data_IF_235728558350
#
_entry.id   IF_235728558350
#
_cell.length_a   1.000
_cell.length_b   1.000
_cell.length_c   1.000
_cell.angle_alpha   90.00
_cell.angle_beta   90.00
_cell.angle_gamma   90.00
#
_symmetry.space_group_name_H-M   'P 1'
#
loop_
_entity.id
_entity.type
_entity.pdbx_description
1 polymer ?
#
# COMPACT_ATOMS: atom_id res chain seq x y z
N UNK A 1 28.60 8.51 -22.72
CA UNK A 1 27.64 8.46 -22.15
C UNK A 1 27.52 7.28 -20.96
N UNK A 2 26.95 7.40 -20.20
CA UNK A 2 25.97 6.46 -18.81
C UNK A 2 27.48 5.43 -18.95
N UNK A 3 28.24 5.83 -18.02
CA UNK A 3 28.68 5.78 -16.31
C UNK A 3 27.74 4.82 -15.82
N UNK A 4 28.42 3.97 -15.11
CA UNK A 4 28.56 3.61 -13.86
C UNK A 4 27.08 3.83 -13.13
N UNK A 5 26.36 2.34 -13.31
CA UNK A 5 25.42 1.87 -12.08
C UNK A 5 25.47 0.00 -11.86
N UNK A 6 26.10 -0.19 -11.24
CA UNK A 6 25.89 -1.65 -10.31
C UNK A 6 25.12 -0.92 -9.52
N UNK A 7 23.69 -1.36 -9.07
CA UNK A 7 22.87 -1.59 -7.92
C UNK A 7 21.43 -2.69 -8.18
N UNK A 8 21.87 -3.32 -7.67
CA UNK A 8 21.37 -4.63 -6.55
C UNK A 8 19.58 -4.57 -6.46
N UNK A 9 18.92 -3.71 -7.47
CA UNK A 9 17.43 -4.53 -7.35
C UNK A 9 16.94 -4.27 -8.57
N UNK A 10 16.04 -5.23 -8.81
CA UNK A 10 15.65 -5.88 -10.37
C UNK A 10 14.82 -5.35 -10.39
N UNK A 11 14.69 -4.39 -12.21
CA UNK A 11 13.59 -4.94 -13.05
C UNK A 11 12.66 -2.93 -13.24
N UNK A 12 13.13 -2.14 -13.94
CA UNK A 12 12.24 -1.31 -14.50
C UNK A 12 11.30 -2.11 -15.51
N UNK A 13 9.94 -1.49 -15.24
CA UNK A 13 9.04 -1.38 -16.57
C UNK A 13 8.26 -0.52 -15.69
N UNK A 14 8.77 0.57 -16.52
CA UNK A 14 7.76 1.96 -17.45
C UNK A 14 6.65 2.32 -16.04
N UNK A 15 6.07 3.66 -15.39
CA UNK A 15 5.95 4.90 -15.37
C UNK A 15 6.14 5.88 -14.11
N UNK A 16 6.71 6.92 -14.57
CA UNK A 16 7.19 7.76 -13.62
C UNK A 16 5.53 8.61 -12.91
N UNK A 17 6.12 8.23 -11.69
CA UNK A 17 5.18 9.54 -10.38
C UNK A 17 6.43 9.13 -9.21
N UNK A 18 7.44 10.39 -8.83
CA UNK A 18 7.46 10.76 -7.88
C UNK A 18 7.64 9.65 -6.42
N UNK A 19 9.72 10.08 -6.78
CA UNK A 19 10.33 10.26 -5.07
C UNK A 19 8.94 10.84 -4.13
N UNK A 20 8.83 9.92 -3.37
CA UNK A 20 8.32 10.14 -1.74
C UNK A 20 8.33 8.74 -1.51
N UNK A 21 9.63 8.97 -0.23
CA UNK A 21 9.06 7.72 0.94
C UNK A 21 7.75 8.30 1.57
N UNK A 22 7.01 8.49 1.00
CA UNK A 22 5.86 8.40 1.43
C UNK A 22 5.57 7.24 2.37
N UNK A 23 5.46 6.46 3.42
CA UNK A 23 4.60 5.68 3.70
C UNK A 23 3.65 5.02 3.23
N UNK A 24 4.04 3.53 3.00
CA UNK A 24 2.78 3.30 1.77
C UNK A 24 1.82 2.97 2.62
N UNK A 25 0.95 4.21 1.94
CA UNK A 25 -0.66 3.99 3.05
C UNK A 25 -1.59 3.44 1.79
N UNK A 26 -1.35 1.86 1.34
CA UNK A 26 -2.32 1.17 0.29
C UNK A 26 -2.68 -0.38 1.29
N UNK A 27 -3.97 0.08 0.57
CA UNK A 27 -5.17 -1.58 1.15
C UNK A 27 -4.14 -2.60 0.68
N UNK A 28 -3.92 -3.50 1.87
CA UNK A 28 -3.51 -4.91 1.02
C UNK A 28 -4.82 -5.49 0.26
N UNK A 29 -4.15 -6.23 -0.62
CA UNK A 29 -5.09 -7.11 -1.79
C UNK A 29 -4.80 -8.04 -1.55
N UNK A 30 -5.79 -9.06 -1.45
CA UNK A 30 -6.15 -10.77 -1.51
C UNK A 30 -5.16 -11.31 -2.80
N UNK A 31 -5.30 -12.58 -2.84
CA UNK A 31 -4.52 -13.09 -4.13
C UNK A 31 -4.90 -13.40 -4.79
N UNK A 32 -6.49 -13.01 -4.70
CA UNK A 32 -7.51 -12.99 -6.02
C UNK A 32 -7.35 -11.34 -6.70
N UNK A 33 -6.55 -10.69 -5.96
CA UNK A 33 -6.17 -9.31 -7.18
C UNK A 33 -7.36 -8.42 -6.57
N UNK A 34 -8.10 -8.42 -5.26
CA UNK A 34 -9.01 -7.57 -4.81
C UNK A 34 -8.97 -7.13 -3.28
N UNK A 35 -9.10 -5.62 -3.31
CA UNK A 35 -8.97 -5.37 -2.03
C UNK A 35 -10.69 -5.43 -1.37
N UNK A 36 -10.66 -6.10 -0.42
CA UNK A 36 -11.87 -6.14 0.35
C UNK A 36 -11.94 -5.28 1.59
N UNK A 37 -11.43 -4.15 1.34
CA UNK A 37 -11.25 -2.99 2.31
C UNK A 37 -12.49 -2.19 2.44
N UNK A 38 -13.26 -2.36 0.87
CA UNK A 38 -14.59 -1.73 0.73
C UNK A 38 -15.55 -2.18 1.47
N UNK A 39 -15.53 -3.69 1.75
CA UNK A 39 -16.68 -4.32 2.55
C UNK A 39 -16.45 -4.16 4.42
N UNK A 40 -15.44 -3.99 4.33
CA UNK A 40 -14.63 -3.80 6.09
C UNK A 40 -14.76 -2.37 6.65
N UNK A 41 -14.71 -1.50 5.58
CA UNK A 41 -15.27 -0.05 5.71
C UNK A 41 -15.80 0.26 7.17
N UNK A 42 -17.11 -0.45 7.43
CA UNK A 42 -17.82 -0.36 8.78
C UNK A 42 -17.46 -0.63 9.71
N UNK A 43 -16.15 -1.58 9.50
CA UNK A 43 -15.25 -1.91 10.61
C UNK A 43 -14.17 -0.91 11.11
N UNK A 44 -14.02 0.17 10.43
CA UNK A 44 -13.05 1.34 10.69
C UNK A 44 -13.53 1.73 12.30
N UNK A 45 -15.19 2.00 12.28
CA UNK A 45 -15.91 2.38 13.84
C UNK A 45 -15.78 1.48 14.67
N UNK A 46 -15.17 0.18 14.52
CA UNK A 46 -15.09 -0.61 15.56
C UNK A 46 -13.70 -0.79 16.42
N UNK A 47 -13.67 -0.55 17.31
CA UNK A 47 -12.41 -0.55 18.09
C UNK A 47 -11.80 -1.93 17.83
N UNK A 48 -13.18 -2.62 18.24
CA UNK A 48 -11.78 -4.38 18.52
C UNK A 48 -11.12 -4.47 16.81
N UNK A 49 -11.71 -4.21 15.35
CA UNK A 49 -11.25 -4.28 14.06
C UNK A 49 -10.04 -3.12 14.13
N UNK A 50 -9.81 -2.15 14.74
CA UNK A 50 -9.11 -1.19 14.41
C UNK A 50 -7.84 -1.81 14.35
N UNK A 51 -6.69 -2.35 15.40
CA UNK A 51 -5.16 -2.80 14.89
C UNK A 51 -5.36 -3.85 13.96
N UNK A 52 -6.54 -4.46 13.28
CA UNK A 52 -6.38 -5.46 12.26
C UNK A 52 -6.32 -4.26 10.77
N UNK A 53 -7.33 -3.55 10.99
CA UNK A 53 -7.84 -2.75 9.80
C UNK A 53 -6.48 -1.44 9.56
N UNK A 54 -5.76 -1.49 10.43
CA UNK A 54 -4.08 -0.21 10.60
C UNK A 54 -3.29 -1.51 9.57
N UNK A 55 -3.75 -2.30 9.99
CA UNK A 55 -2.43 -3.41 8.99
C UNK A 55 -3.09 -3.63 7.47
N UNK A 56 -4.53 -4.20 7.50
CA UNK A 56 -4.90 -4.30 6.01
C UNK A 56 -5.75 -3.19 5.13
N UNK A 57 -5.75 -2.55 6.11
CA UNK A 57 -7.12 -1.50 5.25
C UNK A 57 -6.62 -0.09 5.70
N UNK A 58 -5.47 0.31 5.79
CA UNK A 58 -4.80 1.68 6.23
C UNK A 58 -5.73 2.96 5.89
N UNK A 59 -5.97 3.06 4.30
CA UNK A 59 -5.62 3.91 3.32
C UNK A 59 -7.33 4.01 3.60
N UNK A 60 -8.49 2.59 3.38
CA UNK A 60 -9.43 2.73 3.23
C UNK A 60 -10.06 3.74 4.35
N UNK A 61 -9.50 3.75 5.92
CA UNK A 61 -10.11 3.83 6.87
C UNK A 61 -9.03 5.25 7.43
N UNK A 62 -8.41 5.81 6.59
CA UNK A 62 -7.56 6.92 6.78
C UNK A 62 -6.95 6.96 7.95
N UNK A 63 -6.09 6.08 8.23
CA UNK A 63 -5.45 5.34 9.40
C UNK A 63 -3.87 5.88 9.06
N UNK A 64 -3.79 6.20 8.05
CA UNK A 64 -2.43 7.41 7.38
C UNK A 64 -2.65 8.81 7.07
#
# INVERSE_FOLDING_TARGET
>A
MKDQCIKTCGFCDSEISTTSTSSICEDKKGIDGKSNCKDVKHLCNVPLYVPLISIQCPLTCGLC
#
